data_IF_414994686049
#
_entry.id   IF_414994686049
#
_cell.length_a   1.000
_cell.length_b   1.000
_cell.length_c   1.000
_cell.angle_alpha   90.00
_cell.angle_beta   90.00
_cell.angle_gamma   90.00
#
_symmetry.space_group_name_H-M   'P 1'
#
loop_
_entity.id
_entity.type
_entity.pdbx_description
1 polymer ?
#
# COMPACT_ATOMS: atom_id res chain seq x y z
N UNK A 1 -20.45 2.33 -13.43
CA UNK A 1 -19.80 0.78 -12.86
C UNK A 1 -20.81 0.28 -11.85
N UNK A 2 -21.51 -1.48 -11.74
CA UNK A 2 -21.99 -1.56 -10.66
C UNK A 2 -20.11 -2.26 -9.98
N UNK A 3 -20.47 -1.85 -8.59
CA UNK A 3 -19.54 -1.92 -7.40
C UNK A 3 -19.60 -2.69 -7.15
N UNK A 4 -18.96 -4.05 -6.85
CA UNK A 4 -19.50 -5.12 -5.80
C UNK A 4 -18.69 -5.18 -4.44
N UNK A 5 -17.51 -4.76 -4.06
CA UNK A 5 -17.26 -4.51 -2.96
C UNK A 5 -15.68 -3.36 -2.74
N UNK A 6 -15.52 -3.10 -1.68
CA UNK A 6 -14.41 -1.77 -1.49
C UNK A 6 -13.42 -3.04 -0.97
N UNK A 7 -12.44 -3.03 -1.22
CA UNK A 7 -10.92 -4.13 -0.69
C UNK A 7 -10.30 -2.78 -0.20
N UNK A 8 -10.18 -2.34 1.70
CA UNK A 8 -9.27 -1.73 1.77
C UNK A 8 -7.98 -2.40 2.23
N UNK A 9 -6.69 -1.83 1.61
CA UNK A 9 -5.27 -2.76 1.42
C UNK A 9 -4.60 -1.75 2.94
N UNK A 10 -4.46 -2.42 3.63
CA UNK A 10 -3.30 -1.86 4.97
C UNK A 10 -2.16 -2.38 5.35
N UNK A 11 -1.23 -2.39 5.99
CA UNK A 11 -0.02 -2.98 6.35
C UNK A 11 0.19 -2.46 7.86
N UNK A 12 1.21 -3.49 8.55
CA UNK A 12 1.25 -3.36 9.83
C UNK A 12 2.07 -2.13 10.46
N UNK A 13 2.12 -0.97 11.23
CA UNK A 13 2.61 0.14 11.42
C UNK A 13 4.28 -0.64 11.94
N UNK A 14 5.18 0.38 11.99
CA UNK A 14 6.53 0.02 12.23
C UNK A 14 6.50 -0.21 13.70
N UNK A 15 5.28 0.56 14.65
CA UNK A 15 5.24 0.09 15.85
C UNK A 15 4.69 -1.11 16.39
N UNK A 16 3.81 -1.52 15.60
CA UNK A 16 3.02 -3.04 15.77
C UNK A 16 3.83 -4.08 15.25
N UNK A 17 4.60 -3.98 14.52
CA UNK A 17 6.35 -4.26 14.08
C UNK A 17 7.00 -4.97 15.37
N UNK A 18 7.42 -3.82 15.68
CA UNK A 18 8.04 -3.93 16.97
C UNK A 18 7.49 -4.36 18.25
N UNK A 19 5.98 -4.11 18.53
CA UNK A 19 5.45 -4.88 19.37
C UNK A 19 5.54 -6.56 19.05
N UNK A 20 5.26 -6.69 17.92
CA UNK A 20 5.33 -8.43 17.75
C UNK A 20 6.55 -9.18 17.95
N UNK A 21 7.84 -8.15 17.83
CA UNK A 21 8.97 -8.70 17.85
C UNK A 21 9.48 -8.38 19.69
N UNK A 22 9.19 -7.75 20.22
CA UNK A 22 9.67 -7.18 21.46
C UNK A 22 8.46 -7.37 22.49
N UNK A 23 7.34 -7.88 22.30
CA UNK A 23 6.54 -8.07 23.43
C UNK A 23 5.39 -6.79 23.83
N UNK A 24 5.76 -5.90 24.35
CA UNK A 24 5.02 -5.17 24.90
C UNK A 24 5.60 -3.84 24.17
N UNK A 25 4.66 -2.76 24.26
CA UNK A 25 5.15 -1.33 24.35
C UNK A 25 5.92 -0.34 24.82
N UNK A 26 5.88 -1.07 26.34
CA UNK A 26 7.21 -0.13 27.13
C UNK A 26 8.12 -1.36 27.11
N UNK A 27 8.44 -2.28 26.58
CA UNK A 27 9.76 -3.26 26.17
C UNK A 27 10.17 -2.77 24.71
N UNK A 28 9.16 -2.10 24.10
CA UNK A 28 9.35 -1.56 22.57
C UNK A 28 10.08 -0.15 22.82
N UNK A 29 9.58 1.05 23.88
CA UNK A 29 10.65 2.14 23.77
C UNK A 29 11.99 1.64 24.81
N UNK A 30 11.66 0.69 25.38
CA UNK A 30 13.01 0.56 25.89
C UNK A 30 14.14 0.09 24.97
N UNK A 31 13.64 -0.39 24.16
CA UNK A 31 14.73 -0.78 23.18
C UNK A 31 14.59 0.42 21.91
N UNK A 32 13.88 1.47 21.81
CA UNK A 32 14.15 2.32 20.98
C UNK A 32 15.19 3.31 21.53
N UNK A 33 15.14 3.56 22.59
CA UNK A 33 15.51 4.42 23.79
C UNK A 33 17.18 4.11 23.90
N UNK A 34 17.42 2.93 24.32
CA UNK A 34 18.59 2.11 24.64
C UNK A 34 19.10 2.44 22.97
N UNK A 35 18.90 2.67 21.73
CA UNK A 35 19.98 3.01 20.64
C UNK A 35 19.86 4.32 20.43
N UNK A 36 18.97 5.33 21.05
CA UNK A 36 19.28 6.79 20.48
C UNK A 36 17.77 7.22 19.76
N UNK A 37 16.90 6.18 19.64
CA UNK A 37 15.80 6.59 19.03
C UNK A 37 14.40 7.41 19.86
N UNK A 38 13.85 7.97 19.02
CA UNK A 38 12.46 8.41 20.05
C UNK A 38 11.40 7.56 20.20
N UNK A 39 11.21 6.81 20.84
CA UNK A 39 9.45 6.25 20.62
C UNK A 39 8.42 7.26 20.05
N UNK A 40 8.09 8.38 20.71
CA UNK A 40 7.17 8.86 20.20
C UNK A 40 6.88 9.57 18.63
N UNK A 41 8.27 9.23 17.88
CA UNK A 41 8.17 8.99 16.19
C UNK A 41 7.21 7.80 15.60
N UNK A 42 7.53 6.55 16.24
CA UNK A 42 6.90 5.62 16.22
C UNK A 42 5.11 5.63 16.43
N UNK A 43 5.37 6.17 18.02
CA UNK A 43 3.54 6.21 18.13
C UNK A 43 3.02 7.23 17.45
N UNK A 44 3.16 8.46 16.83
CA UNK A 44 2.54 9.55 16.15
C UNK A 44 2.61 9.28 14.91
N UNK A 45 3.48 8.07 14.42
CA UNK A 45 3.26 7.48 12.94
C UNK A 45 2.12 6.38 13.19
N UNK A 46 1.95 5.59 14.24
CA UNK A 46 0.76 4.70 13.83
C UNK A 46 -0.60 5.36 14.49
N UNK A 47 -0.44 6.40 15.12
CA UNK A 47 -1.66 7.24 15.70
C UNK A 47 -2.17 7.68 13.90
N UNK A 48 -1.19 8.80 13.53
CA UNK A 48 -1.78 8.99 12.33
C UNK A 48 -2.83 7.98 11.13
N UNK A 49 -1.36 6.99 10.89
CA UNK A 49 -2.06 5.85 10.19
C UNK A 49 -3.45 5.41 10.79
N UNK A 50 -3.46 4.77 12.09
CA UNK A 50 -4.61 4.11 12.74
C UNK A 50 -5.85 5.29 12.36
N UNK A 51 -5.71 6.35 12.86
CA UNK A 51 -6.61 7.70 12.46
C UNK A 51 -7.51 7.98 10.22
N UNK A 52 -6.08 8.03 10.21
CA UNK A 52 -6.54 7.80 8.72
C UNK A 52 -7.35 6.67 7.78
N UNK A 53 -7.00 5.38 8.86
CA UNK A 53 -7.78 4.20 8.36
C UNK A 53 -9.38 4.27 8.78
N UNK A 54 -9.18 4.36 10.01
CA UNK A 54 -10.58 4.98 10.46
C UNK A 54 -11.60 5.73 9.90
N UNK A 55 -11.40 6.98 9.50
CA UNK A 55 -11.78 7.76 8.66
C UNK A 55 -11.89 7.16 7.27
N UNK A 56 -11.50 6.72 6.68
CA UNK A 56 -11.60 5.99 5.43
C UNK A 56 -12.46 5.10 5.74
N UNK A 57 -12.54 4.25 6.97
CA UNK A 57 -13.31 2.88 7.00
C UNK A 57 -15.40 4.04 6.91
N UNK A 58 -15.17 4.82 8.10
CA UNK A 58 -16.33 5.24 8.60
C UNK A 58 -16.96 6.33 7.25
N UNK A 59 -16.32 6.68 6.60
CA UNK A 59 -16.70 7.49 5.30
C UNK A 59 -17.40 6.17 4.02
N UNK A 60 -16.78 4.70 4.35
CA UNK A 60 -17.57 3.79 3.66
C UNK A 60 -19.52 4.00 3.91
N UNK A 61 -20.32 4.18 2.62
CA UNK A 61 -21.66 4.33 2.40
C UNK A 61 -22.19 2.76 3.12
N UNK A 62 -23.01 3.17 3.94
CA UNK A 62 -23.72 1.88 4.85
C UNK A 62 -24.68 1.01 3.55
N UNK A 63 -24.39 -0.59 3.36
CA UNK A 63 -24.88 -1.57 2.56
C UNK A 63 -24.05 -1.69 1.53
N UNK A 64 -22.68 -1.32 1.70
CA UNK A 64 -21.55 -1.39 0.61
C UNK A 64 -20.36 -2.69 1.26
N UNK A 65 -20.66 -3.61 0.47
CA UNK A 65 -19.45 -5.01 0.79
C UNK A 65 -17.92 -4.12 1.07
N UNK A 66 -17.86 -4.40 2.12
CA UNK A 66 -16.23 -3.86 2.40
C UNK A 66 -15.67 -4.94 3.43
N UNK A 67 -14.17 -5.24 2.56
CA UNK A 67 -12.97 -6.06 2.58
C UNK A 67 -12.00 -5.60 3.16
N UNK A 68 -11.38 -5.33 4.60
CA UNK A 68 -9.82 -5.16 4.63
C UNK A 68 -9.38 -6.29 4.30
N UNK A 69 -8.12 -6.24 3.65
CA UNK A 69 -6.66 -6.90 3.63
C UNK A 69 -5.52 -6.41 4.15
N UNK A 70 -4.43 -6.89 5.19
CA UNK A 70 -3.00 -6.28 5.20
C UNK A 70 -2.29 -7.29 4.13
N UNK A 71 -0.93 -6.36 3.95
CA UNK A 71 0.15 -6.51 2.55
C UNK A 71 0.00 -7.85 2.33
N UNK A 72 0.40 -8.56 3.73
CA UNK A 72 1.21 -9.74 4.22
C UNK A 72 -0.03 -11.14 3.11
N UNK A 73 -1.31 -10.85 3.21
CA UNK A 73 -2.48 -11.67 2.69
C UNK A 73 -2.48 -11.23 1.15
N UNK A 74 -1.89 -10.08 0.69
CA UNK A 74 -2.77 -9.63 -0.32
C UNK A 74 -1.93 -10.63 -1.78
N UNK A 75 -0.98 -11.12 -1.79
CA UNK A 75 -0.13 -12.25 -3.11
C UNK A 75 -1.48 -13.43 -2.60
N UNK A 76 -2.42 -13.92 -2.17
CA UNK A 76 -3.06 -14.66 -2.20
C UNK A 76 -4.83 -14.39 -2.30
N UNK A 77 -4.82 -13.14 -2.07
CA UNK A 77 -6.45 -12.20 -2.18
C UNK A 77 -6.97 -12.56 -4.08
N UNK A 78 -7.83 -12.62 -3.74
CA UNK A 78 -8.75 -12.29 -5.09
C UNK A 78 -9.41 -11.37 -5.43
N UNK A 79 -8.88 -10.50 -5.95
CA UNK A 79 -9.77 -9.81 -6.49
C UNK A 79 -10.73 -9.59 -7.38
N UNK A 80 -12.01 -8.96 -7.54
CA UNK A 80 -13.30 -9.87 -8.60
C UNK A 80 -12.59 -8.44 -9.08
N UNK A 81 -13.45 -8.71 -10.17
CA UNK A 81 -13.32 -7.77 -12.07
C UNK A 81 -14.19 -6.58 -11.79
N UNK A 82 -15.39 -6.40 -10.64
CA UNK A 82 -16.01 -4.98 -9.67
C UNK A 82 -15.37 -4.58 -8.67
N UNK A 83 -14.46 -5.24 -8.08
CA UNK A 83 -13.53 -4.39 -6.75
C UNK A 83 -13.15 -3.00 -7.13
N UNK A 84 -13.47 -1.91 -6.13
CA UNK A 84 -12.23 -0.87 -5.87
C UNK A 84 -11.53 -1.19 -4.87
N UNK A 85 -10.38 -0.78 -5.12
CA UNK A 85 -8.90 -1.24 -4.23
C UNK A 85 -9.09 0.39 -3.69
N UNK A 86 -9.08 0.26 -2.50
CA UNK A 86 -8.04 1.72 -1.74
C UNK A 86 -6.69 1.06 -0.95
N UNK A 87 -5.83 2.04 -1.35
CA UNK A 87 -5.01 1.35 0.09
C UNK A 87 -4.42 2.53 0.73
N UNK A 88 -4.17 2.78 2.04
CA UNK A 88 -4.04 3.67 2.91
C UNK A 88 -2.71 3.28 3.53
N UNK A 89 -2.12 4.25 2.98
CA UNK A 89 -0.53 4.24 3.66
C UNK A 89 0.65 5.13 2.87
N UNK A 90 2.09 4.68 2.63
CA UNK A 90 2.93 5.10 1.83
C UNK A 90 2.86 4.23 0.36
N UNK A 91 3.75 5.54 -0.99
CA UNK A 91 4.06 4.77 -1.97
C UNK A 91 4.58 3.45 -2.27
N UNK A 92 5.50 2.79 -1.26
CA UNK A 92 5.39 1.48 -1.11
C UNK A 92 4.35 0.51 -1.21
N UNK A 93 3.60 0.70 -0.15
CA UNK A 93 2.60 -0.38 -0.32
C UNK A 93 1.59 -0.06 -1.39
N UNK A 94 1.39 1.24 -2.19
CA UNK A 94 0.63 1.13 -3.22
C UNK A 94 1.36 0.29 -4.29
N UNK A 95 2.68 0.25 -5.20
CA UNK A 95 3.29 -0.10 -5.43
C UNK A 95 3.04 -2.14 -5.55
N UNK A 96 3.35 -2.34 -3.62
CA UNK A 96 3.27 -3.83 -3.63
C UNK A 96 1.85 -4.16 -4.20
N UNK A 97 0.49 -3.34 -3.85
CA UNK A 97 -0.74 -3.34 -4.33
C UNK A 97 -1.08 -3.67 -5.87
N UNK A 98 -0.57 -2.72 -6.36
CA UNK A 98 -0.43 -2.50 -7.66
C UNK A 98 -0.19 -4.27 -8.34
N UNK A 99 0.42 -4.71 -7.86
CA UNK A 99 0.94 -6.07 -8.63
C UNK A 99 -0.36 -6.96 -8.72
N UNK A 100 -1.24 -7.20 -7.45
CA UNK A 100 -1.85 -8.31 -7.66
C UNK A 100 -3.50 -7.86 -7.82
N UNK A 101 -3.72 -6.73 -8.56
CA UNK A 101 -5.04 -5.73 -8.66
C UNK A 101 -5.52 -5.69 -10.05
N UNK A 102 -4.56 -6.21 -11.09
CA UNK A 102 -5.39 -5.98 -12.19
C UNK A 102 -5.51 -4.95 -12.63
N UNK A 103 -6.81 -5.25 -13.31
CA UNK A 103 -7.04 -3.57 -14.06
C UNK A 103 -8.25 -2.48 -12.95
N UNK A 104 -8.23 -3.27 -11.92
CA UNK A 104 -8.75 -2.69 -11.24
C UNK A 104 -8.91 -1.02 -10.54
N UNK A 105 -9.67 -0.28 -10.63
CA UNK A 105 -9.19 1.12 -10.10
C UNK A 105 -8.98 1.22 -8.85
N UNK A 106 -7.53 1.99 -8.78
CA UNK A 106 -7.04 1.98 -7.05
C UNK A 106 -7.01 3.12 -6.35
N UNK A 107 -7.60 3.45 -5.36
CA UNK A 107 -7.67 4.61 -4.65
C UNK A 107 -6.48 5.07 -3.44
N UNK A 108 -5.32 5.53 -4.00
CA UNK A 108 -4.32 6.08 -2.64
C UNK A 108 -4.91 7.23 -1.94
N UNK A 109 -4.88 6.54 -0.40
CA UNK A 109 -4.63 7.21 0.77
C UNK A 109 -3.48 7.63 1.30
N UNK A 110 -3.32 8.62 1.35
CA UNK A 110 -2.42 9.18 2.17
C UNK A 110 -3.22 9.47 3.51
N UNK A 111 -2.31 8.44 4.62
CA UNK A 111 -3.11 9.02 5.72
C UNK A 111 -2.47 10.19 6.82
N UNK A 112 -1.00 10.84 6.09
CA UNK A 112 -0.01 11.46 6.90
C UNK A 112 0.60 12.31 5.97
N UNK A 113 0.56 13.57 5.58
CA UNK A 113 0.46 14.62 4.73
C UNK A 113 2.28 14.83 5.08
N UNK A 114 2.68 14.96 6.52
CA UNK A 114 3.95 15.56 6.97
C UNK A 114 5.00 14.47 6.58
N UNK A 115 4.39 12.87 6.76
CA UNK A 115 5.56 11.84 6.65
C UNK A 115 5.55 11.35 4.88
N UNK A 116 4.55 11.70 4.29
CA UNK A 116 4.59 10.82 2.81
C UNK A 116 4.22 12.23 1.74
N UNK A 117 5.17 12.27 0.99
CA UNK A 117 4.76 12.69 -0.29
C UNK A 117 3.89 12.10 -1.01
N UNK A 118 3.34 13.78 -2.08
CA UNK A 118 2.41 12.79 -2.56
C UNK A 118 2.31 12.18 -3.60
N UNK A 119 3.40 11.79 -3.68
CA UNK A 119 3.75 10.54 -5.30
C UNK A 119 2.42 9.38 -5.01
N UNK A 120 1.40 9.20 -6.11
CA UNK A 120 0.22 8.16 -6.37
C UNK A 120 -0.55 8.63 -5.59
N UNK A 121 -0.66 9.49 -4.60
CA UNK A 121 -1.65 10.16 -3.58
C UNK A 121 -2.88 10.14 -4.34
N UNK A 122 -4.19 9.76 -4.09
CA UNK A 122 -5.08 9.98 -5.13
C UNK A 122 -6.45 10.98 -4.36
N UNK A 123 -6.02 10.42 -2.89
CA UNK A 123 -6.74 11.72 -1.91
C UNK A 123 -6.27 11.34 -0.89
N UNK A 124 -6.91 11.94 0.21
CA UNK A 124 -6.37 12.08 1.97
C UNK A 124 -7.60 11.95 2.56
N UNK A 125 -7.78 11.34 4.12
CA UNK A 125 -9.10 10.77 4.09
C UNK A 125 -10.11 11.63 4.57
N UNK A 126 -9.84 12.76 4.67
CA UNK A 126 -11.54 13.95 4.46
C UNK A 126 -11.45 14.32 2.89
N UNK A 127 -10.78 13.70 1.80
CA UNK A 127 -11.31 14.03 0.65
C UNK A 127 -11.86 12.69 0.17
N UNK A 128 -11.63 11.47 0.97
CA UNK A 128 -11.60 9.99 0.37
C UNK A 128 -13.47 9.76 -0.11
N UNK A 129 -14.23 10.40 0.78
CA UNK A 129 -15.64 9.81 0.25
C UNK A 129 -16.36 10.53 -0.89
N UNK A 130 -16.02 11.64 -1.04
CA UNK A 130 -15.93 12.05 -2.52
C UNK A 130 -15.41 11.37 -3.73
N UNK A 131 -14.16 11.18 -3.62
CA UNK A 131 -13.36 9.84 -4.51
C UNK A 131 -13.81 9.03 -4.80
N UNK A 132 -14.14 8.02 -4.04
CA UNK A 132 -14.89 6.54 -3.85
C UNK A 132 -16.18 6.68 -4.87
N UNK A 133 -16.69 8.12 -4.66
CA UNK A 133 -18.19 8.23 -5.55
C UNK A 133 -18.33 8.72 -6.57
N UNK A 134 -16.78 9.87 -7.14
CA UNK A 134 -16.20 9.99 -8.29
C UNK A 134 -16.15 8.48 -8.83
N UNK A 135 -15.30 7.53 -8.29
CA UNK A 135 -14.58 6.19 -9.14
C UNK A 135 -16.12 5.29 -9.25
N UNK A 136 -16.78 5.41 -8.27
CA UNK A 136 -18.34 4.26 -8.01
C UNK A 136 -18.92 5.02 -9.68
N UNK A 137 -18.99 6.49 -9.89
CA UNK A 137 -20.09 6.90 -10.81
C UNK A 137 -18.97 6.88 -12.41
N UNK A 138 -17.75 6.60 -11.83
CA UNK A 138 -16.85 5.67 -13.14
C UNK A 138 -16.05 7.38 -13.99
N UNK A 139 -16.76 8.10 -13.02
CA UNK A 139 -16.05 9.78 -13.24
C UNK A 139 -14.53 9.95 -12.44
N UNK A 140 -13.70 9.14 -13.29
CA UNK A 140 -11.88 8.68 -13.65
C UNK A 140 -11.08 8.68 -14.97
N UNK A 141 -10.03 9.20 -14.49
CA UNK A 141 -9.20 8.36 -15.72
C UNK A 141 -7.83 7.83 -15.00
N UNK A 142 -7.39 6.70 -15.63
CA UNK A 142 -6.48 5.84 -15.35
C UNK A 142 -5.20 6.21 -16.00
N UNK A 143 -4.20 6.21 -14.77
CA UNK A 143 -2.94 5.57 -15.73
C UNK A 143 -2.41 4.49 -15.12
N UNK A 144 -1.85 3.29 -16.32
CA UNK A 144 -1.52 2.77 -16.90
C UNK A 144 0.07 2.88 -15.73
N UNK A 145 0.16 1.84 -15.19
CA UNK A 145 1.89 1.87 -14.27
C UNK A 145 2.59 0.44 -14.82
N UNK A 146 4.10 1.27 -15.22
CA UNK A 146 4.74 0.63 -15.66
C UNK A 146 5.65 0.27 -14.40
N UNK A 147 6.13 -1.64 -14.13
CA UNK A 147 6.53 -2.12 -13.16
C UNK A 147 7.88 -2.47 -14.24
N UNK A 148 9.51 -2.50 -13.63
CA UNK A 148 10.57 -3.17 -14.16
C UNK A 148 9.97 -4.24 -13.64
N UNK A 149 10.98 -5.43 -13.86
CA UNK A 149 10.71 -7.11 -13.79
C UNK A 149 12.07 -7.33 -13.45
N UNK A 150 12.54 -7.97 -12.03
CA UNK A 150 13.68 -8.94 -12.31
C UNK A 150 13.39 -10.41 -12.26
N UNK A 151 13.78 -11.44 -12.63
CA UNK A 151 14.08 -12.69 -12.70
C UNK A 151 15.33 -13.08 -12.20
N UNK A 152 14.89 -13.23 -10.56
CA UNK A 152 16.29 -14.43 -10.52
C UNK A 152 16.10 -15.77 -10.43
N UNK A 153 16.78 -16.43 -10.82
CA UNK A 153 17.32 -17.80 -11.51
C UNK A 153 16.53 -18.43 -11.27
N UNK A 154 16.36 -18.68 -9.81
CA UNK A 154 15.17 -19.27 -9.11
C UNK A 154 13.51 -19.57 -9.27
N UNK A 155 13.62 -18.76 -10.37
CA UNK A 155 12.29 -18.19 -11.19
C UNK A 155 11.48 -17.16 -9.92
N UNK A 156 11.75 -16.54 -9.27
CA UNK A 156 11.22 -15.50 -8.65
C UNK A 156 11.47 -13.92 -9.06
N UNK A 157 9.82 -13.55 -8.83
CA UNK A 157 10.00 -12.38 -9.74
C UNK A 157 9.62 -11.23 -8.31
N UNK A 158 10.72 -10.08 -8.70
CA UNK A 158 10.85 -9.18 -8.33
C UNK A 158 10.08 -8.19 -9.48
N UNK A 159 9.85 -6.89 -8.86
CA UNK A 159 8.43 -5.79 -10.03
C UNK A 159 8.92 -4.52 -9.13
N UNK A 160 9.63 -3.51 -9.45
CA UNK A 160 9.69 -2.11 -9.00
C UNK A 160 9.24 -0.93 -10.06
N UNK A 161 8.82 0.03 -9.21
CA UNK A 161 8.25 1.31 -10.37
C UNK A 161 9.44 2.15 -10.65
N UNK A 162 10.68 2.30 -10.26
CA UNK A 162 11.66 3.01 -10.36
C UNK A 162 12.59 2.24 -10.17
N UNK A 163 13.50 2.07 -9.45
CA UNK A 163 14.81 1.34 -9.22
C UNK A 163 14.73 -0.15 -8.75
N UNK A 164 15.81 -1.01 -9.28
CA UNK A 164 16.28 -2.20 -8.40
C UNK A 164 17.78 -1.93 -7.81
N UNK A 165 17.63 -1.69 -6.28
CA UNK A 165 19.23 -1.18 -5.91
C UNK A 165 19.72 -2.62 -5.70
N UNK A 166 20.68 -3.13 -6.44
CA UNK A 166 21.83 -3.83 -5.86
C UNK A 166 22.86 -3.96 -4.97
N UNK A 167 22.83 -4.27 -3.88
CA UNK A 167 23.96 -4.65 -3.10
C UNK A 167 25.10 -5.26 -3.59
N UNK A 168 26.20 -5.02 -2.92
CA UNK A 168 27.84 -5.74 -3.45
C UNK A 168 27.30 -7.18 -2.64
N UNK A 169 27.18 -7.09 -1.04
CA UNK A 169 26.82 -8.84 -0.60
C UNK A 169 26.01 -9.47 -1.58
N UNK A 170 25.28 -9.15 -2.12
CA UNK A 170 24.58 -10.10 -2.74
C UNK A 170 24.32 -10.54 -4.40
N UNK A 171 25.33 -9.90 -4.56
CA UNK A 171 26.00 -10.21 -6.17
C UNK A 171 26.78 -10.94 -6.45
N UNK A 172 27.33 -12.08 -5.61
CA UNK A 172 28.19 -13.18 -5.07
C UNK A 172 27.24 -14.32 -5.97
N UNK A 173 26.34 -14.65 -5.80
CA UNK A 173 25.20 -15.77 -5.64
C UNK A 173 23.97 -15.97 -6.84
N UNK A 174 23.85 -14.85 -7.65
CA UNK A 174 22.67 -14.85 -8.61
C UNK A 174 23.37 -14.24 -9.68
N UNK A 175 22.78 -14.95 -10.96
CA UNK A 175 22.71 -13.99 -12.15
C UNK A 175 21.33 -13.33 -12.82
N UNK A 176 21.23 -12.37 -12.26
CA UNK A 176 19.84 -11.30 -12.24
C UNK A 176 20.06 -11.22 -13.78
N UNK A 177 18.39 -11.55 -14.29
CA UNK A 177 18.12 -11.59 -15.43
C UNK A 177 17.34 -9.81 -15.50
N UNK A 178 17.19 -8.92 -15.77
CA UNK A 178 16.37 -7.49 -16.01
C UNK A 178 15.76 -7.42 -16.94
N UNK A 179 14.24 -7.62 -17.22
CA UNK A 179 13.27 -7.61 -17.97
C UNK A 179 12.48 -6.71 -17.92
N UNK A 180 12.25 -5.15 -18.88
CA UNK A 180 11.11 -4.32 -18.62
C UNK A 180 10.27 -5.43 -19.33
N UNK A 181 9.04 -5.25 -18.78
CA UNK A 181 8.10 -5.86 -18.77
C UNK A 181 6.94 -4.54 -18.44
N UNK A 182 5.98 -4.24 -19.63
CA UNK A 182 4.79 -3.65 -19.73
C UNK A 182 4.15 -4.45 -18.81
N UNK A 183 3.65 -4.42 -17.51
CA UNK A 183 2.56 -4.60 -16.67
C UNK A 183 1.37 -4.15 -16.32
N UNK A 184 0.28 -4.07 -17.30
CA UNK A 184 -0.59 -3.78 -16.36
C UNK A 184 -0.84 -3.91 -14.84
N UNK A 185 -0.56 -3.26 -14.05
CA UNK A 185 -0.66 -3.80 -12.88
C UNK A 185 -1.26 -2.15 -11.92
N UNK A 186 -2.49 -1.97 -11.78
CA UNK A 186 -3.38 -1.14 -11.04
C UNK A 186 -3.67 0.02 -12.48
N UNK A 187 -5.14 0.42 -12.33
CA UNK A 187 -5.66 1.45 -12.81
C UNK A 187 -5.51 2.73 -11.44
N UNK A 188 -4.74 3.37 -11.79
CA UNK A 188 -3.97 4.66 -10.85
C UNK A 188 -5.39 5.49 -10.82
N UNK A 189 -5.95 5.92 -10.33
CA UNK A 189 -6.90 6.83 -10.05
C UNK A 189 -6.11 8.12 -10.52
N UNK A 190 -6.03 8.79 -11.77
CA UNK A 190 -5.31 10.21 -11.45
C UNK A 190 -6.87 11.46 -11.76
N UNK A 191 -6.38 12.41 -11.03
CA UNK A 191 -7.48 13.63 -11.10
C UNK A 191 -7.79 13.86 -13.22
#
# INVERSE_FOLDING_TARGET
MTLEKIVLVTKRTALEGLIARHGTTSQVKFFLESRGQHFDFYQQAHQAYTAGINQVKSAVPSGMRFQEVNKEHLATFQVGDKDVIVVVGDPGLFVNTAKYVGEQPVIMVNPDRERFDDVFTTCYPDGFARKLQETVAGKYTCEKLTLAQAVLENGEELYALNDFLLDEEHISQHDMKLNLQEKVSGNLLVE
#
